data_IF_640731489117
#
_entry.id   IF_640731489117
#
_cell.length_a   1.000
_cell.length_b   1.000
_cell.length_c   1.000
_cell.angle_alpha   90.00
_cell.angle_beta   90.00
_cell.angle_gamma   90.00
#
_symmetry.space_group_name_H-M   'P 1'
#
loop_
_entity.id
_entity.type
_entity.pdbx_description
1 polymer ?
#
# COMPACT_ATOMS: atom_id res chain seq x y z
N UNK A 1 41.99 1.73 -0.71
CA UNK A 1 41.06 1.57 0.32
C UNK A 1 40.50 -0.01 -0.32
N UNK A 2 40.31 -1.14 -0.03
CA UNK A 2 39.58 -2.33 -0.86
C UNK A 2 38.50 -1.89 -0.69
N UNK A 3 37.34 -2.13 -1.76
CA UNK A 3 35.68 -1.70 -1.32
C UNK A 3 35.49 -3.25 -1.32
N UNK A 4 34.97 -3.74 -0.42
CA UNK A 4 34.11 -5.50 -0.38
C UNK A 4 32.84 -5.01 -0.65
N UNK A 5 32.39 -5.82 -1.70
CA UNK A 5 31.19 -6.19 -2.76
C UNK A 5 30.09 -5.83 -1.80
N UNK A 6 30.15 -6.62 -0.46
CA UNK A 6 28.82 -7.99 0.17
C UNK A 6 28.92 -6.82 1.12
N UNK A 7 30.26 -6.21 1.86
CA UNK A 7 29.88 -5.09 2.70
C UNK A 7 29.23 -4.11 2.29
N UNK A 8 29.00 -3.32 0.47
CA UNK A 8 28.21 -2.65 0.17
C UNK A 8 26.85 -2.34 -0.10
N UNK A 9 26.72 -3.79 -0.57
CA UNK A 9 25.40 -4.66 -0.74
C UNK A 9 24.74 -4.67 0.65
N UNK A 10 25.10 -5.24 1.59
CA UNK A 10 24.75 -5.37 3.18
C UNK A 10 24.21 -3.98 3.76
N UNK A 11 25.25 -2.89 3.32
CA UNK A 11 24.81 -1.46 4.07
C UNK A 11 23.96 -0.96 3.05
N UNK A 12 23.71 -1.41 2.06
CA UNK A 12 23.06 -0.40 0.81
C UNK A 12 21.84 0.11 1.57
N UNK A 13 21.11 1.35 1.77
CA UNK A 13 19.88 1.65 2.30
C UNK A 13 19.48 2.12 0.75
N UNK A 14 18.15 2.00 1.19
CA UNK A 14 17.02 2.69 0.24
C UNK A 14 17.00 3.76 0.34
N UNK A 15 17.46 4.81 -1.02
CA UNK A 15 16.98 6.26 -0.81
C UNK A 15 15.65 6.79 -0.54
N UNK A 16 15.52 7.76 -0.13
CA UNK A 16 14.32 7.84 0.00
C UNK A 16 13.28 8.31 -0.97
N UNK A 17 12.35 8.24 -0.91
CA UNK A 17 11.07 8.05 -2.30
C UNK A 17 11.05 9.51 -2.15
N UNK A 18 10.90 10.04 -3.44
CA UNK A 18 10.44 11.80 -3.92
C UNK A 18 8.92 11.98 -3.04
N UNK A 19 8.78 12.95 -2.72
CA UNK A 19 7.25 12.96 -2.07
C UNK A 19 6.39 13.26 -3.43
N UNK A 20 5.30 12.36 -3.83
CA UNK A 20 4.60 12.42 -4.98
C UNK A 20 3.52 13.91 -4.86
N UNK A 21 3.92 14.23 -5.84
CA UNK A 21 3.10 15.38 -6.17
C UNK A 21 1.95 15.46 -6.81
N UNK A 22 1.95 14.07 -7.62
CA UNK A 22 0.73 13.87 -9.02
C UNK A 22 -0.42 12.51 -7.72
N UNK A 23 -0.14 12.59 -6.90
CA UNK A 23 -1.07 11.60 -6.07
C UNK A 23 -2.28 12.39 -5.47
N UNK A 24 -2.88 13.45 -5.65
CA UNK A 24 -3.83 13.98 -5.08
C UNK A 24 -4.91 13.89 -6.32
N UNK A 25 -6.18 13.37 -5.95
CA UNK A 25 -7.26 13.11 -6.58
C UNK A 25 -8.16 14.18 -6.55
N UNK A 26 -8.65 15.10 -7.36
CA UNK A 26 -9.04 16.38 -7.33
C UNK A 26 -10.88 16.46 -7.43
N UNK A 27 -11.18 15.10 -7.67
CA UNK A 27 -12.83 15.16 -7.43
C UNK A 27 -13.11 13.51 -6.90
N UNK A 28 -14.01 13.70 -6.35
CA UNK A 28 -14.32 12.12 -6.19
C UNK A 28 -14.88 10.97 -6.96
N UNK A 29 -14.22 9.64 -7.40
CA UNK A 29 -13.90 8.43 -7.76
C UNK A 29 -12.74 8.72 -8.63
N UNK A 30 -11.90 9.82 -8.87
CA UNK A 30 -10.73 10.41 -9.53
C UNK A 30 -9.84 9.00 -9.55
N UNK A 31 -9.53 8.55 -8.74
CA UNK A 31 -8.35 7.58 -7.79
C UNK A 31 -9.16 6.71 -6.45
N UNK A 32 -9.24 5.24 -6.91
CA UNK A 32 -9.95 4.43 -5.52
C UNK A 32 -8.57 3.50 -5.53
N UNK A 33 -8.46 3.36 -4.42
CA UNK A 33 -7.54 2.40 -3.75
C UNK A 33 -8.38 1.01 -3.44
N UNK A 34 -7.66 -0.11 -4.19
CA UNK A 34 -8.54 -1.56 -3.68
C UNK A 34 -7.71 -2.36 -3.32
N UNK A 35 -7.92 -3.10 -2.53
CA UNK A 35 -7.10 -4.09 -1.40
C UNK A 35 -7.65 -5.41 -1.29
N UNK A 36 -6.96 -6.25 -0.38
CA UNK A 36 -7.95 -7.62 -0.60
C UNK A 36 -7.26 -7.97 1.32
N UNK A 37 -8.10 -7.63 2.24
CA UNK A 37 -7.61 -8.37 3.68
C UNK A 37 -7.91 -9.39 3.79
N UNK A 38 -6.90 -10.02 4.38
CA UNK A 38 -7.01 -11.52 4.73
C UNK A 38 -5.92 -12.30 4.96
N UNK A 39 -6.13 -13.58 5.28
CA UNK A 39 -7.27 -14.52 5.95
C UNK A 39 -7.35 -13.98 7.01
N UNK A 40 -8.82 -13.58 7.80
CA UNK A 40 -9.29 -13.24 8.66
C UNK A 40 -9.16 -14.67 9.65
N UNK A 41 -8.38 -14.05 10.96
CA UNK A 41 -8.76 -15.56 11.72
C UNK A 41 -10.22 -16.07 12.23
N UNK A 42 -11.38 -14.38 12.14
CA UNK A 42 -12.50 -15.22 12.25
C UNK A 42 -13.01 -15.54 11.14
N UNK A 43 -14.06 -16.57 11.31
CA UNK A 43 -15.17 -15.89 10.00
C UNK A 43 -16.22 -15.30 10.18
N UNK A 44 -16.68 -14.51 8.60
CA UNK A 44 -17.84 -14.11 9.02
C UNK A 44 -19.16 -14.68 9.14
N UNK A 45 -20.07 -14.35 9.28
CA UNK A 45 -21.42 -14.86 9.38
C UNK A 45 -21.45 -15.76 8.29
N UNK A 46 -21.66 -14.93 7.31
CA UNK A 46 -21.56 -15.80 5.81
C UNK A 46 -20.34 -16.37 5.45
N UNK A 47 -19.92 -16.72 6.14
CA UNK A 47 -18.26 -17.98 5.78
C UNK A 47 -16.87 -16.84 5.21
N UNK A 48 -17.34 -16.00 4.85
CA UNK A 48 -15.99 -15.43 4.35
C UNK A 48 -14.81 -15.38 5.26
N UNK A 49 -13.63 -15.34 4.53
CA UNK A 49 -12.66 -15.25 5.66
C UNK A 49 -11.58 -13.81 4.87
N UNK A 50 -11.77 -13.57 3.72
CA UNK A 50 -11.19 -11.90 2.91
C UNK A 50 -12.52 -11.04 2.40
N UNK A 51 -11.55 -10.14 2.32
CA UNK A 51 -12.87 -9.14 2.09
C UNK A 51 -11.96 -7.62 1.41
N UNK A 52 -13.27 -7.26 0.69
CA UNK A 52 -12.46 -6.35 -0.30
C UNK A 52 -12.72 -5.22 0.50
N UNK A 53 -11.09 -4.51 0.53
CA UNK A 53 -11.56 -2.95 0.72
C UNK A 53 -11.24 -2.01 -0.21
N UNK A 54 -12.16 -1.14 -0.66
CA UNK A 54 -12.27 -0.38 -1.30
C UNK A 54 -12.09 1.39 -0.28
N UNK A 55 -11.03 2.21 -1.31
CA UNK A 55 -11.10 3.62 -0.53
C UNK A 55 -10.98 4.58 -1.62
N UNK A 56 -11.93 5.58 -1.91
CA UNK A 56 -12.07 6.80 -2.58
C UNK A 56 -11.06 7.59 -2.12
N UNK A 57 -9.75 8.37 -2.99
CA UNK A 57 -8.65 9.16 -2.11
C UNK A 57 -9.24 10.26 -2.19
N UNK A 58 -10.31 10.80 -2.90
CA UNK A 58 -10.81 12.01 -2.36
C UNK A 58 -11.72 12.45 -1.57
N UNK A 59 -12.38 11.66 -1.47
CA UNK A 59 -13.90 11.62 -0.04
C UNK A 59 -13.16 11.02 1.14
N UNK A 60 -11.95 10.28 1.15
CA UNK A 60 -11.47 9.55 2.08
C UNK A 60 -12.96 8.19 2.76
N UNK A 61 -13.75 7.62 1.61
CA UNK A 61 -14.98 6.88 2.11
C UNK A 61 -14.19 5.85 1.45
N UNK A 62 -14.59 4.62 2.27
CA UNK A 62 -14.28 3.00 2.20
C UNK A 62 -15.36 2.55 2.28
N UNK A 63 -15.41 1.29 1.78
CA UNK A 63 -16.31 -0.09 1.61
C UNK A 63 -16.09 -0.92 1.83
#
# INVERSE_FOLDING_TARGET
>A
SFQCEACQLGKHTRSSFLSSISSLSHAVFDLIHVDVWGPSRVVSQAKFRYYLVIVDDFSRLSW
#
